data_IF_321164328692
#
_entry.id   IF_321164328692
#
_cell.length_a   1.000
_cell.length_b   1.000
_cell.length_c   1.000
_cell.angle_alpha   90.00
_cell.angle_beta   90.00
_cell.angle_gamma   90.00
#
_symmetry.space_group_name_H-M   'P 1'
#
loop_
_entity.id
_entity.type
_entity.pdbx_description
1 polymer ?
#
# COMPACT_ATOMS: atom_id res chain seq x y z
N UNK A 1 10.87 10.37 58.32
CA UNK A 1 9.78 9.36 56.56
C UNK A 1 9.68 10.53 56.24
N UNK A 2 8.47 11.19 56.39
CA UNK A 2 7.24 12.21 55.69
C UNK A 2 8.25 12.76 53.75
N UNK A 3 9.71 12.84 54.25
CA UNK A 3 10.57 13.34 53.15
C UNK A 3 10.43 12.35 52.06
N UNK A 4 10.69 11.15 52.39
CA UNK A 4 10.84 9.90 51.60
C UNK A 4 9.71 9.78 50.39
N UNK A 5 8.17 9.71 51.52
CA UNK A 5 7.41 9.86 50.70
C UNK A 5 6.63 10.97 49.61
N UNK A 6 7.67 12.35 49.49
CA UNK A 6 7.50 13.55 49.00
C UNK A 6 8.19 13.06 48.01
N UNK A 7 9.27 12.54 47.75
CA UNK A 7 10.20 12.01 46.87
C UNK A 7 9.77 10.87 45.92
N UNK A 8 8.88 9.89 46.33
CA UNK A 8 8.44 9.36 45.35
C UNK A 8 7.31 9.67 44.84
N UNK A 9 5.96 10.63 45.29
CA UNK A 9 4.87 11.08 45.01
C UNK A 9 5.63 12.02 43.50
N UNK A 10 6.86 12.27 43.93
CA UNK A 10 7.34 13.35 42.49
C UNK A 10 7.96 12.22 41.54
N UNK A 11 8.25 10.83 42.05
CA UNK A 11 9.08 9.83 40.80
C UNK A 11 7.68 9.35 40.24
N UNK A 12 6.28 9.52 40.55
CA UNK A 12 5.58 8.77 39.98
C UNK A 12 4.36 10.08 39.25
N UNK A 13 4.61 11.47 39.37
CA UNK A 13 4.61 11.77 38.13
C UNK A 13 5.19 12.29 37.31
N UNK A 14 6.55 11.73 37.12
CA UNK A 14 7.52 11.79 35.79
C UNK A 14 7.51 10.62 35.15
N UNK A 15 6.57 9.79 35.68
CA UNK A 15 6.23 8.17 35.20
C UNK A 15 5.51 8.12 33.85
N UNK A 16 4.77 9.29 33.66
CA UNK A 16 3.85 9.37 32.79
C UNK A 16 3.98 10.04 31.37
N UNK A 17 5.09 9.98 31.11
CA UNK A 17 5.42 10.58 29.76
C UNK A 17 5.76 9.43 28.72
N UNK A 18 5.22 8.42 28.74
CA UNK A 18 5.39 7.53 27.58
C UNK A 18 4.34 7.18 26.63
N UNK A 19 3.08 7.88 26.67
CA UNK A 19 1.74 8.04 26.02
C UNK A 19 1.84 9.31 25.00
N UNK A 20 1.97 10.13 25.01
CA UNK A 20 2.13 11.39 23.99
C UNK A 20 2.92 11.12 22.58
N UNK A 21 3.52 9.69 22.14
CA UNK A 21 3.99 9.75 21.09
C UNK A 21 3.04 9.11 20.67
N UNK A 22 1.89 8.50 21.02
CA UNK A 22 0.19 7.83 20.06
C UNK A 22 -0.50 9.11 20.23
N UNK A 23 -0.32 10.31 20.83
CA UNK A 23 -1.45 11.40 20.58
C UNK A 23 -1.40 11.91 19.65
N UNK A 24 0.31 11.66 18.75
CA UNK A 24 0.27 12.84 17.64
C UNK A 24 0.21 11.84 15.99
N UNK A 25 -0.82 10.93 16.10
CA UNK A 25 -1.00 9.86 14.78
C UNK A 25 -2.57 10.71 14.27
N UNK A 26 -2.52 11.55 14.42
CA UNK A 26 -4.50 11.73 13.80
C UNK A 26 -4.78 10.92 12.47
N UNK A 27 -5.36 10.05 12.55
CA UNK A 27 -5.43 9.17 11.17
C UNK A 27 -7.09 9.89 10.67
N UNK A 28 -6.88 11.08 9.51
CA UNK A 28 -7.65 11.68 9.09
C UNK A 28 -8.60 11.30 8.45
N UNK A 29 -10.09 11.33 8.09
CA UNK A 29 -10.76 11.03 6.96
C UNK A 29 -10.42 11.33 5.88
N UNK A 30 -11.02 10.32 5.25
CA UNK A 30 -10.84 11.01 3.72
C UNK A 30 -11.78 11.17 2.82
N UNK A 31 -12.02 11.90 2.35
CA UNK A 31 -13.32 11.88 1.01
C UNK A 31 -12.97 10.80 0.11
N UNK A 32 -14.20 10.02 0.24
CA UNK A 32 -14.43 9.33 -0.29
C UNK A 32 -15.43 8.36 -0.68
N UNK A 33 -15.35 7.68 -2.13
CA UNK A 33 -16.54 6.90 -2.96
C UNK A 33 -15.97 5.57 -2.73
N UNK A 34 -17.78 4.59 -1.71
CA UNK A 34 -17.66 2.95 -1.39
C UNK A 34 -18.09 2.44 -2.36
N UNK A 35 -17.68 1.54 -3.15
CA UNK A 35 -18.56 0.41 -4.18
C UNK A 35 -18.54 -0.57 -3.62
N UNK A 36 -19.73 -1.40 -3.11
CA UNK A 36 -20.01 -2.41 -2.05
C UNK A 36 -20.11 -3.56 -3.39
N UNK A 37 -20.18 -4.78 -3.05
CA UNK A 37 -20.24 -5.73 -3.64
C UNK A 37 -21.42 -6.48 -4.44
N UNK A 38 -22.55 -5.69 -3.80
CA UNK A 38 -23.96 -5.71 -3.93
C UNK A 38 -24.49 -4.61 -4.80
N UNK A 39 -23.49 -4.00 -5.47
CA UNK A 39 -23.11 -2.63 -6.60
C UNK A 39 -24.06 -1.30 -6.08
N UNK A 40 -24.43 -1.28 -4.60
CA UNK A 40 -24.36 0.01 -3.81
C UNK A 40 -22.90 0.47 -3.73
N UNK A 41 -23.67 1.99 -3.63
CA UNK A 41 -22.23 3.47 -3.38
C UNK A 41 -22.56 3.97 -2.42
N UNK A 42 -21.81 4.45 -1.72
CA UNK A 42 -21.69 5.36 -0.72
C UNK A 42 -20.65 6.58 -1.06
N UNK A 43 -20.93 7.70 -0.91
CA UNK A 43 -20.21 8.55 -0.69
C UNK A 43 -20.09 9.42 0.48
N UNK A 44 -18.55 9.97 1.09
CA UNK A 44 -18.77 10.34 2.28
C UNK A 44 -16.96 10.17 3.11
N UNK A 45 -16.89 10.10 4.07
CA UNK A 45 -15.46 10.31 4.69
C UNK A 45 -15.36 8.67 5.20
N UNK A 46 -14.02 8.06 4.38
CA UNK A 46 -13.38 7.24 4.90
C UNK A 46 -12.13 7.24 5.75
N UNK A 47 -11.92 6.83 7.06
CA UNK A 47 -11.16 6.46 7.77
C UNK A 47 -10.36 4.75 7.55
N UNK A 48 -9.20 4.53 7.80
CA UNK A 48 -8.58 3.12 8.36
C UNK A 48 -8.13 3.24 9.56
N UNK A 49 -8.79 2.95 10.26
CA UNK A 49 -8.50 3.35 11.68
C UNK A 49 -7.13 2.74 12.40
N UNK A 50 -6.99 1.90 12.70
CA UNK A 50 -6.06 0.92 13.62
C UNK A 50 -5.05 -0.32 11.80
N UNK A 51 -5.86 -0.16 10.88
CA UNK A 51 -4.99 -1.01 9.26
C UNK A 51 -6.40 -0.52 8.36
N UNK A 52 -5.60 -0.98 7.44
CA UNK A 52 -6.37 -1.21 5.96
C UNK A 52 -7.80 -1.96 6.34
N UNK A 53 -7.09 -2.94 6.88
CA UNK A 53 -8.47 -3.80 7.59
C UNK A 53 -9.20 -3.67 8.10
N UNK A 54 -9.80 -2.42 8.63
CA UNK A 54 -10.37 -1.75 9.89
C UNK A 54 -11.06 -0.15 8.97
N UNK A 55 -12.37 -1.00 7.97
CA UNK A 55 -12.38 0.95 7.65
C UNK A 55 -13.57 1.94 8.34
N UNK A 56 -13.73 2.96 8.81
CA UNK A 56 -14.49 3.25 9.61
C UNK A 56 -15.22 4.43 8.09
N UNK A 57 -16.25 4.55 8.52
CA UNK A 57 -17.18 5.42 7.49
C UNK A 57 -18.07 6.09 7.91
N UNK A 58 -18.22 7.64 7.53
CA UNK A 58 -19.31 8.87 8.19
C UNK A 58 -19.80 9.31 7.09
N UNK A 59 -21.21 9.58 6.93
CA UNK A 59 -21.33 9.98 5.44
C UNK A 59 -21.50 11.78 5.11
N UNK A 60 -20.95 12.37 6.66
CA UNK A 60 -21.06 14.30 6.37
C UNK A 60 -19.77 13.85 7.84
N UNK A 61 -19.17 15.32 8.16
CA UNK A 61 -18.54 16.02 8.78
C UNK A 61 -19.38 15.71 10.01
N UNK A 62 -18.94 15.66 11.10
CA UNK A 62 -19.70 15.74 12.32
C UNK A 62 -20.61 14.73 12.72
N UNK A 63 -20.74 13.67 11.25
CA UNK A 63 -21.29 12.51 11.26
C UNK A 63 -20.90 11.71 12.34
N UNK A 64 -21.65 10.13 12.69
CA UNK A 64 -20.89 8.98 13.47
C UNK A 64 -20.86 8.34 12.34
N UNK A 65 -19.69 7.69 12.94
CA UNK A 65 -18.60 6.61 12.21
C UNK A 65 -18.96 5.39 12.31
N UNK A 66 -19.20 4.62 11.47
CA UNK A 66 -19.54 3.34 11.53
C UNK A 66 -18.58 2.36 10.94
N UNK A 67 -18.37 1.41 11.81
CA UNK A 67 -17.37 0.51 10.59
C UNK A 67 -17.80 -0.27 10.17
N UNK A 68 -16.88 -0.48 8.98
CA UNK A 68 -17.69 -1.22 8.04
C UNK A 68 -16.79 -2.34 7.73
N UNK A 69 -17.59 -3.60 7.49
CA UNK A 69 -17.02 -4.90 7.03
C UNK A 69 -16.01 -4.89 5.67
N UNK A 70 -15.13 -4.70 5.94
CA UNK A 70 -13.79 -4.83 4.46
C UNK A 70 -14.10 -5.77 3.30
N UNK A 71 -14.64 -6.96 3.78
CA UNK A 71 -15.19 -8.41 2.85
C UNK A 71 -16.81 -7.97 1.92
N UNK A 72 -17.05 -6.84 1.83
CA UNK A 72 -18.42 -6.33 1.54
C UNK A 72 -17.58 -5.05 0.24
N UNK A 73 -16.81 -4.68 0.90
CA UNK A 73 -15.99 -3.55 -0.37
C UNK A 73 -15.35 -4.42 -1.32
N UNK A 74 -16.46 -3.61 -2.78
CA UNK A 74 -15.74 -3.65 -3.89
C UNK A 74 -14.65 -2.96 -4.11
N UNK A 75 -14.43 -1.60 -4.39
CA UNK A 75 -13.74 -0.77 -4.94
C UNK A 75 -13.76 0.83 -3.37
N UNK A 76 -12.70 1.56 -3.44
CA UNK A 76 -13.10 2.67 -2.43
C UNK A 76 -12.16 3.20 -3.60
N UNK A 77 -12.79 4.68 -3.66
CA UNK A 77 -12.31 5.72 -4.51
C UNK A 77 -11.92 6.92 -3.51
N UNK A 78 -10.45 7.06 -3.26
CA UNK A 78 -10.06 8.30 -2.44
C UNK A 78 -10.09 9.37 -3.36
N UNK A 79 -10.58 10.55 -3.10
CA UNK A 79 -10.73 11.50 -3.25
C UNK A 79 -11.39 12.27 -5.09
N UNK A 80 -12.75 11.29 -5.02
CA UNK A 80 -13.39 11.43 -6.04
C UNK A 80 -13.96 12.72 -6.51
N UNK A 81 -13.84 12.24 -8.10
CA UNK A 81 -13.44 13.46 -9.21
C UNK A 81 -12.83 14.33 -9.47
N UNK A 82 -11.71 14.08 -8.33
CA UNK A 82 -10.38 15.42 -8.25
C UNK A 82 -9.08 14.48 -9.32
N UNK A 83 -7.93 15.37 -9.52
CA UNK A 83 -6.77 14.84 -10.13
C UNK A 83 -5.82 13.91 -9.29
N UNK A 84 -6.29 13.73 -7.95
CA UNK A 84 -5.82 12.54 -6.93
C UNK A 84 -6.44 11.94 -6.92
N UNK A 85 -7.61 11.58 -7.32
CA UNK A 85 -8.68 10.10 -7.75
C UNK A 85 -7.91 8.64 -7.78
N UNK A 86 -7.77 7.94 -6.81
CA UNK A 86 -6.93 6.75 -6.30
C UNK A 86 -7.95 5.87 -6.20
N UNK A 87 -7.88 4.66 -6.88
CA UNK A 87 -8.55 3.49 -6.25
C UNK A 87 -8.06 2.46 -6.04
N UNK A 88 -8.41 2.16 -4.65
CA UNK A 88 -8.14 0.79 -4.02
C UNK A 88 -9.51 -0.82 -3.94
N UNK A 89 -8.62 -1.38 -3.23
CA UNK A 89 -9.22 -3.09 -3.46
C UNK A 89 -8.64 -3.65 -2.46
N UNK A 90 -9.55 -4.86 -2.22
CA UNK A 90 -9.15 -5.64 -1.20
C UNK A 90 -9.16 -7.18 -2.29
N UNK A 91 -7.90 -7.88 -2.66
CA UNK A 91 -7.51 -8.89 -3.65
C UNK A 91 -7.60 -9.82 -2.71
N UNK A 92 -7.42 -10.97 -3.71
CA UNK A 92 -6.97 -12.07 -3.28
C UNK A 92 -5.89 -12.41 -3.62
N UNK A 93 -4.72 -12.94 -2.70
CA UNK A 93 -3.14 -13.21 -3.05
C UNK A 93 -3.57 -15.05 -3.37
N UNK A 94 -2.61 -15.17 -4.64
CA UNK A 94 -2.18 -16.76 -5.34
C UNK A 94 -1.61 -16.92 -4.40
N UNK A 95 -0.77 -17.38 -3.23
CA UNK A 95 0.06 -17.82 -2.57
C UNK A 95 -0.94 -17.72 -1.02
N UNK A 96 -1.75 -16.75 -0.93
CA UNK A 96 -2.21 -16.36 0.40
C UNK A 96 -3.42 -16.88 0.87
N UNK A 97 -4.10 -17.30 1.70
CA UNK A 97 -5.59 -17.17 2.16
C UNK A 97 -6.12 -15.57 2.55
N UNK A 98 -4.99 -14.77 2.93
CA UNK A 98 -5.83 -13.46 3.02
C UNK A 98 -5.35 -12.56 2.01
N UNK A 99 -6.72 -11.94 2.04
CA UNK A 99 -6.58 -10.80 0.74
C UNK A 99 -5.99 -9.61 1.31
N UNK A 100 -5.18 -8.73 0.68
CA UNK A 100 -4.51 -7.73 0.40
C UNK A 100 -5.23 -6.00 0.16
N UNK A 101 -4.27 -5.46 0.60
CA UNK A 101 -5.50 -4.06 0.54
C UNK A 101 -4.26 -3.48 -0.62
N UNK A 102 -4.59 -3.14 -2.04
CA UNK A 102 -3.71 -2.88 -2.83
C UNK A 102 -4.59 -1.54 -3.46
N UNK A 103 -3.45 -0.97 -4.04
CA UNK A 103 -4.49 0.15 -4.80
C UNK A 103 -3.97 0.04 -6.29
N UNK A 104 -4.71 -0.04 -6.98
CA UNK A 104 -5.04 0.25 -8.44
C UNK A 104 -4.09 0.89 -9.59
N UNK A 105 -3.32 0.90 -10.51
CA UNK A 105 -2.90 2.00 -10.95
C UNK A 105 -2.89 1.99 -12.84
N UNK A 106 -3.14 0.68 -12.93
CA UNK A 106 -3.31 0.55 -14.24
C UNK A 106 -4.80 -0.78 -14.71
N UNK A 107 -5.63 0.10 -15.32
CA UNK A 107 -6.89 -1.43 -15.76
C UNK A 107 -7.11 -1.36 -16.97
N UNK A 108 -6.78 -2.52 -17.69
CA UNK A 108 -6.68 -2.61 -18.96
C UNK A 108 -7.48 -4.39 -19.17
N UNK A 109 -6.92 -4.73 -20.82
CA UNK A 109 -6.90 -6.47 -19.97
C UNK A 109 -5.58 -6.67 -19.00
N UNK A 110 -4.70 -6.03 -18.68
CA UNK A 110 -4.75 -6.31 -17.30
C UNK A 110 -4.81 -4.99 -16.13
N UNK A 111 -4.68 -5.80 -14.94
CA UNK A 111 -4.73 -5.04 -13.62
C UNK A 111 -3.14 -5.27 -13.34
N UNK A 112 -2.94 -3.96 -13.37
CA UNK A 112 -1.28 -3.56 -12.14
C UNK A 112 -1.75 -3.11 -10.77
N UNK A 113 -1.23 -3.60 -9.68
CA UNK A 113 -1.61 -3.06 -8.41
C UNK A 113 -0.46 -2.73 -7.95
N UNK A 114 -0.37 -1.82 -6.55
CA UNK A 114 0.50 -1.94 -5.75
C UNK A 114 0.44 -1.73 -4.63
N UNK A 115 1.21 -2.08 -3.79
CA UNK A 115 1.25 -2.77 -2.21
C UNK A 115 2.34 -1.74 -1.76
N UNK A 116 2.05 -1.14 -0.25
CA UNK A 116 3.18 -1.09 0.75
C UNK A 116 3.15 -1.80 2.03
N UNK A 117 4.31 -2.37 2.42
CA UNK A 117 4.97 -2.81 3.77
C UNK A 117 3.92 -2.21 4.80
N UNK A 118 3.67 -0.96 5.13
CA UNK A 118 2.22 -0.12 5.16
C UNK A 118 1.24 0.14 4.40
N UNK A 119 0.08 -0.89 4.53
CA UNK A 119 -0.87 -0.45 3.21
C UNK A 119 -1.60 0.29 3.85
N UNK A 120 -1.81 0.91 4.84
CA UNK A 120 -2.70 2.33 5.57
C UNK A 120 -1.74 3.44 5.11
N UNK A 121 -0.50 3.49 5.15
CA UNK A 121 0.38 4.27 4.53
C UNK A 121 -0.10 5.22 3.14
N UNK A 122 -0.20 3.45 2.14
CA UNK A 122 -0.32 3.51 0.70
C UNK A 122 -1.49 4.63 0.85
N UNK A 123 -2.61 4.36 1.12
CA UNK A 123 -4.16 4.98 1.08
C UNK A 123 -3.89 6.64 1.69
N UNK A 124 -3.41 6.78 3.24
CA UNK A 124 -2.80 8.20 3.56
C UNK A 124 -1.82 9.12 2.66
N UNK A 125 -1.15 8.23 1.50
CA UNK A 125 0.01 8.87 1.52
C UNK A 125 0.12 10.55 0.91
N UNK A 126 -1.14 10.47 0.95
CA UNK A 126 -1.05 12.67 0.73
C UNK A 126 -1.30 13.38 2.18
N UNK A 127 -1.66 12.74 3.12
CA UNK A 127 -1.25 13.02 4.42
C UNK A 127 -0.06 13.16 5.11
N UNK A 128 0.34 13.65 5.85
CA UNK A 128 1.46 13.72 7.17
C UNK A 128 0.94 13.17 7.96
N UNK A 129 1.73 11.88 8.01
CA UNK A 129 1.03 11.05 9.62
C UNK A 129 2.45 10.37 10.54
N UNK A 130 3.27 11.39 9.92
CA UNK A 130 4.89 11.17 10.87
C UNK A 130 4.20 11.73 12.32
N UNK A 131 4.64 10.67 13.19
CA UNK A 131 5.20 11.15 14.92
C UNK A 131 5.90 12.07 14.93
N UNK A 132 6.29 12.42 16.22
CA UNK A 132 7.48 13.23 16.20
C UNK A 132 8.87 12.37 16.48
N UNK A 133 8.82 10.99 16.94
CA UNK A 133 9.39 10.40 17.14
C UNK A 133 10.33 9.78 15.64
N UNK A 134 8.95 9.93 14.45
CA UNK A 134 9.68 9.53 13.56
C UNK A 134 10.15 10.63 12.87
N UNK A 135 9.81 11.73 12.82
CA UNK A 135 10.55 13.50 12.40
C UNK A 135 11.85 14.02 12.98
N UNK A 136 12.07 13.57 14.39
CA UNK A 136 13.04 13.29 14.96
C UNK A 136 14.28 12.46 14.57
N UNK A 137 13.57 11.19 14.24
CA UNK A 137 14.57 9.97 13.58
C UNK A 137 15.01 11.05 11.92
N UNK A 138 13.78 11.48 11.48
CA UNK A 138 14.36 12.29 10.12
C UNK A 138 15.53 13.13 10.04
N UNK A 139 15.80 14.47 11.11
CA UNK A 139 16.43 15.13 11.18
C UNK A 139 17.37 14.65 12.09
N UNK A 140 17.86 13.57 12.63
CA UNK A 140 19.13 13.09 13.04
C UNK A 140 19.82 12.14 11.73
N UNK A 141 19.09 11.78 10.89
CA UNK A 141 19.33 10.99 9.92
C UNK A 141 20.09 11.78 8.72
N UNK A 142 19.03 12.95 8.57
CA UNK A 142 19.85 14.56 7.51
C UNK A 142 21.17 15.07 8.11
N UNK A 143 21.67 14.80 9.54
CA UNK A 143 22.82 15.47 9.97
C UNK A 143 23.74 14.43 9.86
N UNK A 144 23.20 13.26 10.00
CA UNK A 144 24.84 12.59 9.35
C UNK A 144 25.53 12.49 8.09
N UNK A 145 26.02 13.52 7.90
CA UNK A 145 26.02 13.73 6.77
C UNK A 145 27.38 12.17 5.85
N UNK A 146 27.45 11.63 6.35
CA UNK A 146 27.97 10.06 5.84
C UNK A 146 26.71 9.10 4.65
N UNK A 147 26.10 9.13 5.04
CA UNK A 147 24.69 7.97 4.73
C UNK A 147 23.80 9.32 3.85
N UNK A 148 24.58 10.36 3.04
CA UNK A 148 23.48 11.08 2.24
C UNK A 148 23.08 10.02 0.74
N UNK A 149 22.16 9.42 1.17
CA UNK A 149 21.14 8.58 0.08
C UNK A 149 19.98 9.75 0.28
N UNK A 150 19.62 10.90 -0.47
CA UNK A 150 18.63 11.46 -0.37
C UNK A 150 17.25 10.34 -0.66
N UNK A 151 16.39 10.75 0.81
CA UNK A 151 15.18 9.92 1.13
C UNK A 151 13.91 10.22 -0.57
N UNK A 152 14.22 9.08 -0.71
CA UNK A 152 13.08 8.79 -1.78
C UNK A 152 12.01 8.88 -1.36
N UNK A 153 10.91 9.78 -1.98
CA UNK A 153 9.75 10.30 -1.40
C UNK A 153 8.70 9.77 -2.62
N UNK A 154 9.21 9.41 -3.67
CA UNK A 154 8.50 8.75 -4.80
C UNK A 154 8.66 8.16 -5.40
N UNK A 155 8.24 7.03 -6.19
CA UNK A 155 8.47 6.51 -7.62
C UNK A 155 8.08 7.24 -8.44
N UNK A 156 8.67 6.76 -9.84
CA UNK A 156 7.92 6.50 -10.95
C UNK A 156 8.21 5.32 -11.36
N UNK A 157 7.08 5.08 -12.24
CA UNK A 157 6.60 3.96 -13.17
C UNK A 157 5.96 4.31 -14.14
N UNK A 158 7.02 3.79 -15.55
CA UNK A 158 6.18 3.61 -16.68
C UNK A 158 4.98 2.87 -17.07
N UNK A 159 4.03 3.38 -17.29
CA UNK A 159 2.72 2.62 -17.60
C UNK A 159 2.36 1.58 -18.92
N UNK A 160 1.96 0.66 -18.72
CA UNK A 160 2.06 0.05 -20.79
C UNK A 160 1.94 1.24 -21.52
N UNK A 161 0.79 1.88 -21.47
CA UNK A 161 0.62 2.83 -22.10
C UNK A 161 1.77 3.92 -22.65
N UNK A 162 2.71 3.85 -22.34
CA UNK A 162 3.85 4.49 -21.66
C UNK A 162 3.74 6.38 -20.99
N UNK A 163 2.24 5.79 -20.43
CA UNK A 163 2.81 7.42 -19.40
C UNK A 163 3.44 7.01 -18.44
N UNK A 164 3.80 7.99 -17.87
CA UNK A 164 4.89 8.12 -16.60
C UNK A 164 3.82 8.48 -15.55
N UNK A 165 3.74 7.69 -14.11
CA UNK A 165 2.92 7.65 -13.31
C UNK A 165 4.05 8.04 -11.51
N UNK A 166 3.45 9.43 -11.28
CA UNK A 166 4.22 9.09 -9.86
C UNK A 166 3.69 8.22 -8.64
N UNK A 167 4.42 7.85 -7.96
CA UNK A 167 3.71 6.96 -7.06
C UNK A 167 4.58 7.20 -5.60
N UNK A 168 3.29 7.86 -5.21
CA UNK A 168 3.91 8.54 -3.63
C UNK A 168 4.29 7.33 -2.36
N UNK A 169 5.68 7.46 -2.39
CA UNK A 169 6.13 6.62 -1.41
C UNK A 169 6.38 7.27 0.32
N UNK A 170 5.84 6.99 1.31
CA UNK A 170 6.23 7.66 2.15
C UNK A 170 6.25 6.24 3.59
N UNK A 171 7.64 6.89 3.62
CA UNK A 171 8.70 6.45 5.16
C UNK A 171 7.85 5.78 6.17
N UNK A 172 8.19 4.42 6.63
CA UNK A 172 7.90 3.81 7.85
C UNK A 172 9.14 4.07 8.59
N UNK A 173 9.27 4.85 9.84
CA UNK A 173 10.62 4.44 10.79
C UNK A 173 10.34 3.12 11.53
N UNK A 174 11.29 2.47 11.21
CA UNK A 174 11.50 1.65 12.65
C UNK A 174 12.35 1.73 13.38
N UNK A 175 11.54 1.93 14.48
CA UNK A 175 13.02 1.83 15.72
C UNK A 175 13.12 0.68 15.82
N UNK A 176 14.87 0.56 15.58
CA UNK A 176 15.80 -0.92 15.97
C UNK A 176 15.24 -0.99 17.67
N UNK A 177 14.92 -1.95 18.52
CA UNK A 177 14.66 -2.63 19.39
C UNK A 177 16.31 -1.62 20.35
N UNK A 178 17.64 -1.72 19.38
CA UNK A 178 18.90 -1.84 20.30
C UNK A 178 19.06 -0.70 19.77
N UNK A 179 19.72 0.18 21.00
CA UNK A 179 20.22 1.50 21.27
C UNK A 179 20.34 2.97 19.88
N UNK A 180 19.79 3.62 20.24
CA UNK A 180 20.14 4.52 19.90
C UNK A 180 19.89 5.27 18.58
N UNK A 181 20.09 4.30 17.40
CA UNK A 181 20.42 4.36 15.80
C UNK A 181 19.26 3.96 15.61
N UNK A 182 17.95 5.41 14.75
CA UNK A 182 17.22 4.85 14.29
C UNK A 182 17.80 4.20 13.15
N UNK A 183 16.95 3.49 12.44
CA UNK A 183 17.23 3.07 11.05
C UNK A 183 15.85 3.10 10.27
N UNK A 184 15.61 4.45 9.16
CA UNK A 184 14.94 4.40 8.15
C UNK A 184 15.08 3.22 7.40
N UNK A 185 14.01 2.61 7.36
CA UNK A 185 14.19 1.48 6.27
C UNK A 185 13.08 2.40 4.96
N UNK A 186 13.44 2.72 4.26
CA UNK A 186 12.86 3.48 2.84
C UNK A 186 11.31 2.50 2.45
N UNK A 187 10.09 2.51 2.45
CA UNK A 187 9.03 2.04 1.97
C UNK A 187 9.44 1.26 0.75
N UNK A 188 9.13 -0.35 0.49
CA UNK A 188 8.84 -1.06 -0.90
C UNK A 188 8.17 -0.76 -1.18
N UNK A 189 7.55 -0.34 -2.50
CA UNK A 189 6.61 -0.90 -3.15
C UNK A 189 6.54 -1.97 -3.82
N UNK A 190 5.49 -2.91 -3.32
CA UNK A 190 5.29 -4.35 -3.76
C UNK A 190 4.38 -4.22 -5.15
N UNK A 191 5.00 -4.61 -6.35
CA UNK A 191 3.98 -4.68 -7.52
C UNK A 191 3.36 -6.08 -7.33
N UNK A 192 1.97 -6.14 -8.46
CA UNK A 192 1.28 -7.14 -8.50
C UNK A 192 0.91 -7.27 -9.86
N UNK A 193 0.43 -7.98 -10.48
CA UNK A 193 -0.59 -7.95 -11.66
C UNK A 193 -1.64 -8.77 -11.75
N UNK A 194 -2.85 -8.83 -12.39
CA UNK A 194 -3.93 -9.74 -12.17
C UNK A 194 -4.27 -9.20 -14.01
N UNK A 195 -4.60 -10.76 -14.44
CA UNK A 195 -5.71 -10.79 -15.61
C UNK A 195 -6.93 -10.85 -15.89
N UNK A 196 -7.92 -10.19 -16.50
CA UNK A 196 -9.29 -10.53 -16.97
C UNK A 196 -9.69 -11.87 -16.54
N UNK A 197 -10.61 -11.87 -16.12
CA UNK A 197 -11.04 -13.45 -15.65
C UNK A 197 -10.54 -14.12 -14.51
N UNK A 198 -9.15 -13.78 -13.91
CA UNK A 198 -8.59 -14.05 -12.54
C UNK A 198 -8.90 -12.99 -11.29
N UNK A 199 -9.24 -14.36 -10.19
CA UNK A 199 -10.00 -13.08 -8.86
C UNK A 199 -8.39 -13.05 -8.30
N UNK A 200 -7.42 -13.33 -8.94
CA UNK A 200 -6.51 -13.30 -7.77
C UNK A 200 -4.56 -12.53 -8.90
N UNK A 201 -4.15 -12.18 -7.40
CA UNK A 201 -3.18 -11.09 -7.72
C UNK A 201 -1.99 -11.89 -7.92
N UNK A 202 -0.49 -11.72 -8.50
CA UNK A 202 0.43 -12.26 -8.62
C UNK A 202 1.60 -11.82 -8.66
N UNK A 203 2.27 -11.39 -7.45
CA UNK A 203 3.35 -10.53 -7.50
C UNK A 203 4.84 -10.25 -8.64
N UNK A 204 4.71 -9.32 -9.21
CA UNK A 204 5.87 -9.50 -9.24
C UNK A 204 7.11 -9.42 -8.92
N UNK A 205 7.86 -10.64 -9.15
CA UNK A 205 9.23 -10.98 -9.10
C UNK A 205 10.15 -12.01 -10.23
N UNK A 206 11.47 -11.85 -9.85
CA UNK A 206 12.25 -12.34 -10.38
C UNK A 206 11.50 -13.63 -11.50
N UNK A 207 11.33 -14.07 -12.99
CA UNK A 207 10.92 -15.15 -13.26
C UNK A 207 10.78 -16.25 -12.77
N UNK A 208 12.08 -16.95 -12.50
CA UNK A 208 11.96 -18.44 -11.51
C UNK A 208 10.77 -18.19 -10.53
N UNK A 209 10.25 -17.26 -9.74
CA UNK A 209 10.08 -17.51 -8.47
C UNK A 209 8.45 -16.97 -8.83
N UNK A 210 7.97 -16.37 -9.95
CA UNK A 210 7.49 -15.50 -10.32
C UNK A 210 6.64 -17.34 -11.22
N UNK A 211 7.59 -17.88 -12.12
CA UNK A 211 6.84 -19.25 -12.68
C UNK A 211 6.40 -20.04 -12.08
N UNK A 212 6.85 -20.21 -10.82
CA UNK A 212 6.29 -21.48 -9.94
C UNK A 212 5.17 -21.20 -9.25
N UNK A 213 4.71 -19.92 -9.24
CA UNK A 213 3.76 -19.51 -8.46
C UNK A 213 2.38 -19.20 -9.29
N UNK A 214 2.55 -18.65 -10.50
CA UNK A 214 1.84 -17.73 -11.24
C UNK A 214 1.19 -18.81 -12.62
N UNK A 215 1.51 -20.46 -11.96
CA UNK A 215 0.72 -21.15 -13.18
C UNK A 215 -0.46 -21.35 -13.85
N UNK A 216 -1.80 -20.79 -12.87
CA UNK A 216 -2.79 -20.49 -13.55
C UNK A 216 -2.85 -19.18 -14.06
N UNK A 217 -1.83 -18.47 -14.11
CA UNK A 217 -1.52 -17.25 -14.45
C UNK A 217 -1.29 -17.23 -16.58
N UNK A 218 -0.62 -18.52 -16.14
CA UNK A 218 0.56 -18.83 -17.41
C UNK A 218 -0.29 -20.13 -18.32
N UNK A 219 -1.80 -20.65 -17.84
CA UNK A 219 -1.94 -21.70 -18.64
C UNK A 219 -2.07 -21.67 -19.96
N UNK A 220 -2.53 -20.10 -20.21
CA UNK A 220 -3.71 -20.37 -21.17
C UNK A 220 -2.14 -19.45 -22.41
N UNK A 221 -1.22 -19.49 -22.16
CA UNK A 221 -0.40 -18.87 -23.18
C UNK A 221 1.29 -19.61 -22.68
N UNK A 222 0.86 -20.60 -23.12
CA UNK A 222 2.30 -21.23 -23.59
C UNK A 222 4.17 -20.69 -23.97
N UNK A 223 3.87 -19.36 -24.93
CA UNK A 223 5.09 -19.38 -25.90
C UNK A 223 5.47 -18.11 -24.49
N UNK A 224 4.55 -16.94 -23.48
CA UNK A 224 5.28 -16.51 -22.39
C UNK A 224 6.03 -17.32 -21.58
N UNK A 225 5.39 -18.40 -21.07
CA UNK A 225 5.86 -19.70 -19.98
C UNK A 225 7.39 -20.06 -20.52
N UNK A 226 7.57 -20.07 -22.45
CA UNK A 226 8.55 -20.85 -22.37
C UNK A 226 9.70 -19.12 -22.46
N UNK A 227 9.46 -17.95 -22.49
CA UNK A 227 10.22 -17.14 -22.61
C UNK A 227 10.84 -16.02 -21.38
N UNK A 228 9.99 -16.26 -20.23
CA UNK A 228 10.23 -15.96 -19.53
C UNK A 228 11.27 -17.16 -18.72
N UNK A 229 11.50 -18.41 -18.98
CA UNK A 229 11.85 -19.46 -18.78
C UNK A 229 13.48 -19.51 -19.58
N UNK A 230 13.52 -19.11 -20.78
CA UNK A 230 14.74 -18.50 -21.81
C UNK A 230 15.20 -17.32 -21.16
N UNK A 231 14.41 -16.60 -20.18
CA UNK A 231 14.46 -14.99 -20.13
C UNK A 231 14.47 -13.87 -20.97
N UNK A 232 14.50 -14.06 -21.95
CA UNK A 232 13.73 -13.54 -23.13
C UNK A 232 13.18 -12.02 -22.98
N UNK A 233 12.19 -12.25 -22.04
CA UNK A 233 11.35 -11.36 -21.47
C UNK A 233 11.70 -11.30 -19.29
N UNK A 234 11.22 -10.36 -19.48
CA UNK A 234 11.50 -10.52 -17.58
C UNK A 234 9.61 -9.66 -17.33
N UNK A 235 9.13 -10.58 -15.79
CA UNK A 235 7.72 -9.75 -15.11
C UNK A 235 8.02 -8.31 -14.68
N UNK A 236 9.80 -8.69 -14.27
CA UNK A 236 9.81 -7.21 -13.15
C UNK A 236 9.91 -5.86 -13.91
N UNK A 237 9.87 -5.91 -15.73
CA UNK A 237 9.68 -5.26 -16.63
C UNK A 237 8.44 -5.05 -16.71
N UNK A 238 7.15 -4.62 -15.83
CA UNK A 238 5.96 -4.83 -16.05
C UNK A 238 5.44 -4.40 -17.74
N UNK A 239 5.74 -3.24 -18.39
CA UNK A 239 5.51 -2.67 -19.30
C UNK A 239 5.67 -3.41 -20.28
N UNK A 240 6.95 -3.93 -20.77
CA UNK A 240 7.41 -4.93 -21.80
C UNK A 240 7.10 -6.30 -21.61
N UNK A 241 6.41 -6.53 -20.08
CA UNK A 241 6.08 -7.96 -20.25
C UNK A 241 4.54 -8.04 -20.63
N UNK A 242 3.81 -6.67 -20.07
CA UNK A 242 2.12 -6.65 -20.51
C UNK A 242 2.19 -6.51 -22.43
N UNK A 243 3.22 -5.75 -22.58
CA UNK A 243 2.61 -5.20 -24.00
C UNK A 243 2.85 -6.70 -25.14
N UNK A 244 4.24 -6.89 -24.67
CA UNK A 244 4.54 -8.68 -25.12
C UNK A 244 3.56 -9.60 -24.98
N UNK A 245 2.80 -10.07 -23.89
CA UNK A 245 1.83 -10.95 -23.71
C UNK A 245 0.63 -10.51 -24.32
N UNK A 246 0.37 -9.22 -24.65
CA UNK A 246 -0.90 -8.67 -26.02
C UNK A 246 -0.65 -9.64 -26.68
N UNK A 247 0.77 -9.18 -27.48
CA UNK A 247 1.27 -9.50 -28.52
C UNK A 247 1.43 -10.83 -29.08
N UNK A 248 1.92 -11.93 -27.92
CA UNK A 248 2.17 -13.30 -28.58
C UNK A 248 0.66 -13.90 -27.83
N UNK A 249 0.43 -13.55 -26.92
CA UNK A 249 -1.06 -14.37 -26.91
C UNK A 249 -2.54 -13.61 -27.11
N UNK A 250 -3.09 -13.87 -28.14
CA UNK A 250 -4.21 -13.58 -28.40
C UNK A 250 -5.64 -13.63 -27.43
N UNK A 251 -5.80 -12.46 -27.02
CA UNK A 251 -6.85 -11.98 -25.84
C UNK A 251 -8.73 -12.79 -26.18
N UNK A 252 -8.71 -12.82 -27.96
CA UNK A 252 -9.60 -13.57 -28.40
C UNK A 252 -10.40 -14.90 -27.53
N UNK A 253 -8.88 -15.73 -26.82
CA UNK A 253 -9.52 -16.80 -25.71
C UNK A 253 -9.79 -15.97 -24.06
N UNK A 254 -9.90 -15.08 -24.40
CA UNK A 254 -10.51 -14.55 -22.85
C UNK A 254 -11.73 -13.46 -22.61
N UNK A 255 -12.42 -14.49 -22.92
CA UNK A 255 -14.32 -14.09 -22.77
C UNK A 255 -14.45 -12.15 -23.13
N UNK A 256 -15.46 -12.56 -23.83
CA UNK A 256 -16.47 -11.53 -23.71
C UNK A 256 -17.46 -11.89 -22.09
#
# INVERSE_FOLDING_TARGET
MIKNFLLIFILFNYSICVSQDYELRVTPYVNSKIVFKDSTVQSGLLKLANSAFSPHFKQEEGGKPQKLNYELIYKIYSNPNTENERVFQYVNHNYSKFKIFVELIYDDVFQIYINSNDSAQLFYSEFDRQSMGELMAIDRFERNLDFNRRLKTSDTITLPNGKEMVLPMRYSYYNGLNYSIAYGKAPTLIYYISRLGLDKIYKVEKNKRFLKKAEEFLSDCAIIKKDLQENKISVSDIPTFIEYYKDVCPLDAIGK
#
